data_IF_598532922595
#
_entry.id   IF_598532922595
#
_cell.length_a   1.000
_cell.length_b   1.000
_cell.length_c   1.000
_cell.angle_alpha   90.00
_cell.angle_beta   90.00
_cell.angle_gamma   90.00
#
_symmetry.space_group_name_H-M   'P 1'
#
loop_
_entity.id
_entity.type
_entity.pdbx_description
1 polymer ?
#
# COMPACT_ATOMS: atom_id res chain seq x y z
N UNK A 1 8.84 -4.25 6.68
CA UNK A 1 10.01 -5.21 6.60
C UNK A 1 10.60 -4.88 5.11
N UNK A 2 11.15 -3.43 4.72
CA UNK A 2 11.55 -3.02 3.41
C UNK A 2 12.38 -4.14 2.84
N UNK A 3 13.44 -4.74 3.28
CA UNK A 3 14.26 -6.07 2.79
C UNK A 3 13.88 -7.02 2.12
N UNK A 4 12.65 -7.32 2.76
CA UNK A 4 11.93 -8.41 2.28
C UNK A 4 10.42 -8.10 1.00
N UNK A 5 9.95 -6.78 1.56
CA UNK A 5 9.46 -6.40 0.32
C UNK A 5 10.07 -6.51 -1.04
N UNK A 6 11.49 -5.90 -0.71
CA UNK A 6 12.06 -6.02 -2.19
C UNK A 6 12.72 -7.04 -2.80
N UNK A 7 12.67 -8.24 -2.26
CA UNK A 7 12.74 -9.55 -2.74
C UNK A 7 11.78 -10.01 -3.15
N UNK A 8 10.73 -9.97 -2.21
CA UNK A 8 9.24 -10.07 -2.85
C UNK A 8 8.47 -9.85 -4.54
N UNK A 9 9.25 -8.12 -4.72
CA UNK A 9 8.99 -7.41 -5.50
C UNK A 9 9.26 -7.72 -7.10
N UNK A 10 11.15 -8.59 -6.67
CA UNK A 10 12.38 -8.66 -7.53
C UNK A 10 11.83 -10.14 -8.23
N UNK A 11 10.88 -10.93 -7.35
CA UNK A 11 10.38 -12.52 -8.03
C UNK A 11 8.79 -12.02 -8.11
N UNK A 12 9.12 -10.64 -9.04
CA UNK A 12 7.35 -10.20 -9.26
C UNK A 12 6.02 -10.69 -8.46
N UNK A 13 6.36 -10.78 -7.05
CA UNK A 13 4.90 -11.18 -6.33
C UNK A 13 4.29 -10.03 -6.33
N UNK A 14 2.49 -10.20 -6.39
CA UNK A 14 1.39 -9.63 -7.00
C UNK A 14 1.29 -8.18 -5.54
N UNK A 15 1.08 -7.12 -5.67
CA UNK A 15 1.27 -5.72 -4.36
C UNK A 15 -0.22 -5.43 -4.37
N UNK A 16 -1.08 -6.13 -5.00
CA UNK A 16 -2.74 -6.12 -4.94
C UNK A 16 -3.35 -7.51 -4.61
N UNK A 17 -3.06 -8.16 -3.92
CA UNK A 17 -3.63 -9.40 -3.51
C UNK A 17 -4.80 -9.37 -2.10
N UNK A 18 -5.50 -9.58 -2.19
CA UNK A 18 -6.39 -8.82 -1.19
C UNK A 18 -6.64 -10.32 0.04
N UNK A 19 -6.32 -10.20 1.39
CA UNK A 19 -6.69 -10.76 2.08
C UNK A 19 -8.04 -11.06 2.31
N UNK A 20 -8.98 -11.92 3.47
CA UNK A 20 -9.63 -12.09 4.11
C UNK A 20 -10.64 -10.67 4.61
N UNK A 21 -9.97 -9.86 5.02
CA UNK A 21 -10.29 -8.64 4.97
C UNK A 21 -10.78 -7.87 3.69
N UNK A 22 -10.14 -7.85 2.57
CA UNK A 22 -10.00 -7.14 1.72
C UNK A 22 -8.97 -6.33 1.75
N UNK A 23 -8.25 -6.24 2.86
CA UNK A 23 -6.54 -5.78 2.95
C UNK A 23 -5.90 -6.21 1.87
N UNK A 24 -5.55 -4.73 0.83
CA UNK A 24 -3.73 -5.61 0.17
C UNK A 24 -2.81 -4.99 1.45
N UNK A 25 -1.62 -5.30 0.35
CA UNK A 25 -0.32 -5.19 1.78
C UNK A 25 0.04 -3.60 1.23
N UNK A 26 -1.10 -2.34 0.61
CA UNK A 26 -0.41 -1.15 0.86
C UNK A 26 -1.62 -0.88 2.08
N UNK A 27 -2.86 -1.60 2.03
CA UNK A 27 -3.58 -0.68 3.50
C UNK A 27 -2.96 -1.68 4.24
N UNK A 28 -2.21 -2.53 4.90
CA UNK A 28 -1.79 -2.40 6.00
C UNK A 28 -0.09 -1.81 6.47
N UNK A 29 0.16 -1.25 4.88
CA UNK A 29 1.53 -0.70 5.18
C UNK A 29 1.35 0.66 5.93
N UNK A 30 -0.22 0.77 5.14
CA UNK A 30 -0.77 2.15 5.71
C UNK A 30 -1.41 2.49 7.29
N UNK A 31 -2.17 1.39 7.22
CA UNK A 31 -2.20 1.44 8.97
C UNK A 31 -1.66 1.27 9.77
N UNK A 32 0.12 0.38 9.31
CA UNK A 32 0.92 1.06 10.41
C UNK A 32 1.96 1.84 10.26
N UNK A 33 1.94 2.88 9.49
CA UNK A 33 2.53 3.82 9.27
C UNK A 33 4.07 3.78 8.56
N UNK A 34 3.99 2.65 7.68
CA UNK A 34 5.01 2.48 7.25
C UNK A 34 5.65 3.09 5.97
N UNK A 35 5.82 4.34 6.40
CA UNK A 35 6.17 5.56 4.97
C UNK A 35 7.37 4.78 3.94
N UNK A 36 8.13 4.36 4.15
CA UNK A 36 9.00 3.78 3.26
C UNK A 36 8.12 2.25 2.32
N UNK A 37 8.11 1.38 3.19
CA UNK A 37 7.19 0.52 2.77
C UNK A 37 6.15 0.83 1.79
N UNK A 38 5.59 1.46 2.14
CA UNK A 38 4.11 1.93 1.18
C UNK A 38 4.69 2.76 -0.02
N UNK A 39 5.34 3.81 0.05
CA UNK A 39 6.00 4.17 -1.11
C UNK A 39 6.69 3.35 -2.11
N UNK A 40 7.84 2.70 -1.15
CA UNK A 40 8.12 1.46 -2.05
C UNK A 40 6.76 0.41 -3.14
N UNK A 41 5.92 -0.12 -2.28
CA UNK A 41 4.49 -0.67 -2.68
C UNK A 41 4.23 0.38 -3.71
N UNK A 42 3.82 1.14 -3.59
CA UNK A 42 3.31 2.34 -4.95
C UNK A 42 3.69 2.50 -6.28
N UNK A 43 5.20 2.20 -6.03
CA UNK A 43 6.01 2.80 -7.03
C UNK A 43 6.38 1.63 -7.99
N UNK A 44 6.14 0.08 -6.77
CA UNK A 44 5.62 -0.98 -8.20
C UNK A 44 4.57 -1.66 -8.24
N UNK A 45 3.46 -0.50 -8.47
CA UNK A 45 1.98 -0.58 -8.62
C UNK A 45 0.87 -1.23 -8.07
N UNK A 46 1.28 -0.73 -6.56
CA UNK A 46 0.23 -0.98 -5.52
C UNK A 46 -0.45 0.07 -6.01
N UNK A 47 -2.29 -0.87 -6.13
CA UNK A 47 -3.24 0.73 -6.11
C UNK A 47 -3.48 0.96 -5.17
N UNK A 48 -3.93 2.70 -5.12
CA UNK A 48 -4.51 2.98 -3.92
C UNK A 48 -6.07 3.69 -3.64
N UNK A 49 -6.34 2.62 -5.14
CA UNK A 49 -7.78 2.60 -5.25
C UNK A 49 -8.74 1.29 -4.71
N UNK A 50 -8.03 0.59 -4.67
CA UNK A 50 -8.99 -0.93 -3.76
C UNK A 50 -9.11 -0.60 -2.85
N UNK A 51 -10.93 -0.67 -2.52
CA UNK A 51 -11.53 -0.78 -1.02
C UNK A 51 -10.78 -1.99 -0.81
N UNK A 52 -11.33 -2.09 0.96
CA UNK A 52 -11.34 -3.58 1.34
C UNK A 52 -12.55 -3.61 1.66
N UNK A 53 -13.01 -4.74 2.83
CA UNK A 53 -14.57 -4.83 2.90
C UNK A 53 -15.20 -3.88 3.96
N UNK A 54 -14.44 -2.91 4.47
CA UNK A 54 -15.26 -1.37 4.94
C UNK A 54 -15.18 -0.19 4.31
N UNK A 55 -15.03 -1.08 3.12
CA UNK A 55 -15.26 0.26 1.58
C UNK A 55 -14.09 1.15 2.36
N UNK A 56 -13.14 0.73 2.66
CA UNK A 56 -11.44 1.90 2.58
C UNK A 56 -10.51 1.33 1.75
N UNK A 57 -10.12 2.67 1.37
CA UNK A 57 -8.76 2.58 0.61
C UNK A 57 -7.52 2.59 1.08
N UNK A 58 -6.77 2.38 0.90
CA UNK A 58 -5.09 2.21 1.18
C UNK A 58 -4.87 3.55 2.12
N UNK A 59 -5.58 4.84 1.23
CA UNK A 59 -5.57 6.50 1.73
C UNK A 59 -6.36 6.74 2.72
N UNK A 60 -7.30 6.23 3.24
CA UNK A 60 -8.70 6.15 4.20
C UNK A 60 -7.74 5.40 4.99
N UNK A 61 -6.98 4.34 4.92
CA UNK A 61 -6.38 4.28 6.13
C UNK A 61 -5.51 4.72 6.31
N UNK A 62 -4.75 5.28 6.13
CA UNK A 62 -3.11 5.87 6.17
C UNK A 62 -3.57 6.58 7.60
N UNK A 63 -2.88 6.82 8.03
CA UNK A 63 -2.76 7.71 9.72
C UNK A 63 -2.17 8.87 8.99
N UNK A 64 -2.04 10.09 9.43
CA UNK A 64 -0.95 11.43 9.81
C UNK A 64 -0.97 11.41 8.27
N UNK A 65 0.02 12.13 7.57
CA UNK A 65 0.08 12.80 6.17
C UNK A 65 0.33 11.91 5.05
N UNK A 66 0.34 10.54 5.39
CA UNK A 66 0.84 9.56 4.51
C UNK A 66 -0.12 9.19 3.28
N UNK A 67 -1.22 9.66 3.34
CA UNK A 67 -2.28 9.18 2.39
C UNK A 67 -1.72 10.60 1.35
N UNK A 68 -1.85 11.70 1.86
CA UNK A 68 -1.54 12.81 0.77
C UNK A 68 -0.14 12.34 -0.22
N UNK A 69 0.87 11.74 0.58
CA UNK A 69 2.55 11.33 0.19
C UNK A 69 2.07 10.52 -0.96
N UNK A 70 1.25 9.54 -0.56
CA UNK A 70 1.04 8.32 -1.41
C UNK A 70 -0.05 8.91 -2.55
N UNK A 71 -0.58 9.98 -2.43
CA UNK A 71 -1.16 10.34 -3.33
C UNK A 71 -0.69 10.97 -4.86
N UNK A 72 0.04 11.96 -3.85
CA UNK A 72 0.85 12.71 -4.55
C UNK A 72 2.01 11.96 -5.48
N UNK A 73 1.99 10.65 -5.02
CA UNK A 73 3.34 9.78 -5.66
C UNK A 73 2.52 9.41 -7.15
N UNK A 74 1.14 9.03 -7.23
CA UNK A 74 0.52 8.57 -7.48
C UNK A 74 -0.33 9.61 -9.36
N UNK A 75 -0.30 10.79 -8.74
CA UNK A 75 -1.54 11.52 -9.59
C UNK A 75 -0.53 12.90 -9.88
N UNK A 76 0.81 12.90 -9.44
CA UNK A 76 1.73 14.24 -9.36
C UNK A 76 2.83 13.58 -10.66
#
# INVERSE_FOLDING_TARGET
>A
NLKMIHILLYYKASTNIQDTEGNTPLHLACDEERVEEAKLLVSHGASIYIENKEEKTPLQVAKGGLGLILKRLVEG
#
